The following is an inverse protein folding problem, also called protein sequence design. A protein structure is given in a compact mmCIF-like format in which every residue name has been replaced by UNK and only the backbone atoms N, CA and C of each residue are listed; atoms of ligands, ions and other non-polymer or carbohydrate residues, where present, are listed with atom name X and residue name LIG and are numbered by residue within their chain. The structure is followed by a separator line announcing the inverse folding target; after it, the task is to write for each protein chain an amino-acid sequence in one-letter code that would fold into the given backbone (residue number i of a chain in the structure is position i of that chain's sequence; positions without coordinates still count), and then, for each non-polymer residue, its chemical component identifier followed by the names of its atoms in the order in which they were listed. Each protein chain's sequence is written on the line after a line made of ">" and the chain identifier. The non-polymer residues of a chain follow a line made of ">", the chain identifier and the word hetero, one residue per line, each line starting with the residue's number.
data_IF_095518757353
#
_entry.id   IF_095518757353
#
_cell.length_a   1.000
_cell.length_b   1.000
_cell.length_c   1.000
_cell.angle_alpha   90.00
_cell.angle_beta   90.00
_cell.angle_gamma   90.00
#
_symmetry.space_group_name_H-M   'P 1'
#
loop_
_entity.id
_entity.type
_entity.pdbx_description
1 polymer ?
#
# COMPACT_ATOMS: atom_id res chain seq x y z
N UNK A 1 -24.01 35.78 5.14
CA UNK A 1 -25.25 35.14 6.38
C UNK A 1 -25.79 33.66 5.91
N UNK A 2 -25.50 32.95 6.16
CA UNK A 2 -26.06 31.64 6.61
C UNK A 2 -24.74 30.48 6.55
N UNK A 3 -24.33 30.23 8.05
CA UNK A 3 -23.49 29.08 7.93
C UNK A 3 -23.79 28.18 8.64
N UNK A 4 -24.37 27.14 7.99
CA UNK A 4 -25.07 26.46 8.52
C UNK A 4 -24.12 24.57 8.01
N UNK A 5 -23.33 24.87 9.63
CA UNK A 5 -22.44 23.36 9.40
C UNK A 5 -23.78 22.56 10.29
N UNK A 6 -23.62 21.45 9.45
CA UNK A 6 -24.54 20.04 10.18
C UNK A 6 -23.36 19.47 11.07
N UNK A 7 -24.16 19.37 12.48
CA UNK A 7 -23.54 18.45 13.27
C UNK A 7 -23.26 16.91 13.12
N UNK A 8 -22.39 16.18 13.72
CA UNK A 8 -21.78 15.27 13.52
C UNK A 8 -22.69 14.43 14.43
N UNK A 9 -23.67 13.79 14.09
CA UNK A 9 -24.89 13.12 15.14
C UNK A 9 -24.29 11.53 15.20
N UNK A 10 -23.83 11.23 16.32
CA UNK A 10 -23.83 9.83 16.84
C UNK A 10 -25.09 9.32 17.08
N UNK A 11 -25.77 8.24 16.32
CA UNK A 11 -26.72 7.57 16.81
C UNK A 11 -26.73 6.27 17.01
N UNK A 12 -26.15 5.43 18.11
CA UNK A 12 -25.89 4.44 17.87
C UNK A 12 -27.51 3.37 17.59
N UNK A 13 -28.37 2.68 17.17
CA UNK A 13 -29.11 1.83 16.87
C UNK A 13 -29.07 0.39 17.48
N UNK A 14 -27.94 -0.27 18.13
CA UNK A 14 -27.60 -1.42 18.56
C UNK A 14 -27.86 -2.71 17.82
N UNK A 15 -27.84 -2.93 16.29
CA UNK A 15 -28.02 -3.61 15.61
C UNK A 15 -26.86 -3.90 14.56
N UNK A 16 -25.84 -3.31 14.42
CA UNK A 16 -24.13 -3.71 13.98
C UNK A 16 -24.47 -3.19 12.52
N UNK A 17 -25.06 -2.47 12.08
CA UNK A 17 -25.28 -1.82 10.35
C UNK A 17 -24.70 -1.17 10.41
N UNK A 18 -23.34 -0.54 11.46
CA UNK A 18 -22.92 1.13 11.47
C UNK A 18 -21.68 0.98 10.14
N UNK A 19 -21.51 -0.27 9.50
CA UNK A 19 -20.10 0.01 8.78
C UNK A 19 -20.85 0.01 7.35
N UNK A 20 -21.94 -0.33 7.28
CA UNK A 20 -22.37 -0.12 5.98
C UNK A 20 -22.66 1.46 5.15
N UNK A 21 -23.26 2.12 6.27
CA UNK A 21 -23.58 3.64 5.62
C UNK A 21 -22.51 4.53 5.57
N UNK A 22 -21.51 4.74 6.60
CA UNK A 22 -20.54 5.55 6.24
C UNK A 22 -19.31 5.39 5.20
N UNK A 23 -19.88 3.60 5.06
CA UNK A 23 -18.49 3.15 4.01
C UNK A 23 -19.28 3.66 2.25
N UNK A 24 -20.66 3.67 2.16
CA UNK A 24 -21.21 3.66 1.20
C UNK A 24 -20.86 5.56 0.54
N UNK A 25 -20.64 6.54 1.43
CA UNK A 25 -20.97 7.74 0.86
C UNK A 25 -19.24 8.05 0.31
N UNK A 26 -17.94 7.41 0.34
CA UNK A 26 -17.20 7.99 0.17
C UNK A 26 -16.30 6.95 -1.01
N UNK A 27 -16.98 5.63 -0.91
CA UNK A 27 -16.08 5.15 -1.56
C UNK A 27 -17.39 4.15 -3.26
N UNK A 28 -17.58 4.83 -4.12
CA UNK A 28 -18.01 5.09 -5.02
C UNK A 28 -17.50 4.56 -5.94
N UNK A 29 -16.34 4.25 -6.03
CA UNK A 29 -15.46 3.79 -6.73
C UNK A 29 -14.45 2.53 -6.48
N UNK A 30 -14.50 1.75 -5.55
CA UNK A 30 -13.99 0.72 -5.11
C UNK A 30 -15.18 -0.62 -5.12
N UNK A 31 -14.88 -1.06 -6.72
CA UNK A 31 -16.27 -2.41 -6.71
C UNK A 31 -15.86 -3.57 -5.76
N UNK A 32 -14.89 -4.19 -4.92
CA UNK A 32 -14.95 -4.90 -4.09
C UNK A 32 -15.36 -4.80 -2.77
N UNK A 33 -15.77 -3.56 -2.71
CA UNK A 33 -16.94 -2.61 -1.09
C UNK A 33 -18.27 -3.09 -1.50
N UNK A 34 -18.76 -3.14 -2.90
CA UNK A 34 -19.89 -3.05 -3.25
C UNK A 34 -20.70 -4.24 -3.54
N UNK A 35 -20.02 -5.53 -3.02
CA UNK A 35 -19.87 -6.93 -3.31
C UNK A 35 -20.54 -7.86 -2.40
N UNK A 36 -20.88 -7.24 -0.76
CA UNK A 36 -21.40 -7.61 0.04
C UNK A 36 -21.00 -9.34 0.53
N UNK A 37 -20.20 -9.34 -0.05
CA UNK A 37 -19.60 -11.42 -0.50
C UNK A 37 -18.38 -10.75 0.12
N UNK A 38 -18.51 -11.24 1.37
CA UNK A 38 -16.84 -11.46 2.24
C UNK A 38 -16.50 -12.59 2.12
N UNK A 39 -17.01 -13.48 1.14
CA UNK A 39 -16.93 -14.92 0.88
C UNK A 39 -15.57 -15.12 0.12
N UNK A 40 -15.82 -14.24 -0.97
CA UNK A 40 -14.66 -14.77 -2.30
C UNK A 40 -14.14 -13.57 -2.91
N UNK A 41 -12.56 -13.21 -2.13
CA UNK A 41 -11.80 -12.47 -2.79
C UNK A 41 -11.52 -13.14 -4.10
N UNK A 42 -11.16 -12.16 -5.27
CA UNK A 42 -10.91 -12.88 -6.60
C UNK A 42 -9.63 -12.66 -6.35
N UNK A 43 -8.94 -14.32 -6.41
CA UNK A 43 -7.77 -14.52 -6.65
C UNK A 43 -7.04 -13.51 -7.68
N UNK A 44 -5.85 -13.29 -7.52
CA UNK A 44 -4.69 -12.16 -8.17
C UNK A 44 -5.50 -11.55 -9.87
N UNK A 45 -6.31 -11.93 -10.25
CA UNK A 45 -6.91 -11.87 -11.43
C UNK A 45 -7.76 -10.01 -11.24
N UNK A 46 -7.24 -9.47 -11.80
CA UNK A 46 -7.47 -8.08 -11.74
C UNK A 46 -9.08 -8.37 -11.82
N UNK A 47 -10.00 -7.44 -10.95
CA UNK A 47 -11.13 -7.18 -11.16
C UNK A 47 -12.08 -7.43 -12.72
N UNK A 48 -11.36 -8.00 -13.49
CA UNK A 48 -11.48 -7.96 -14.80
C UNK A 48 -10.93 -8.91 -15.67
N UNK A 49 -10.28 -10.09 -14.67
CA UNK A 49 -9.64 -11.25 -15.68
C UNK A 49 -8.17 -10.68 -16.17
N UNK A 50 -7.63 -9.66 -16.07
CA UNK A 50 -6.25 -8.88 -16.71
C UNK A 50 -5.24 -9.37 -15.23
N UNK A 51 -4.50 -10.43 -15.95
CA UNK A 51 -2.99 -10.44 -14.89
C UNK A 51 -2.29 -9.32 -14.94
N UNK A 52 -1.73 -8.21 -13.95
CA UNK A 52 -0.56 -7.41 -13.74
C UNK A 52 0.74 -8.30 -13.82
N UNK A 53 1.16 -7.67 -15.07
CA UNK A 53 2.83 -7.71 -15.26
C UNK A 53 3.85 -6.86 -14.30
N UNK A 54 4.01 -7.22 -13.11
CA UNK A 54 4.41 -6.42 -12.42
C UNK A 54 6.02 -6.12 -12.77
N UNK A 55 6.86 -7.13 -13.58
CA UNK A 55 8.05 -7.61 -13.78
C UNK A 55 7.85 -6.26 -15.45
N UNK A 56 7.40 -5.54 -15.93
CA UNK A 56 7.31 -5.06 -17.18
C UNK A 56 8.29 -3.49 -16.33
N UNK A 57 7.64 -3.16 -14.96
CA UNK A 57 7.81 -1.87 -14.51
C UNK A 57 9.17 -1.97 -13.64
N UNK A 58 9.61 -2.49 -13.75
CA UNK A 58 10.30 -3.55 -12.18
C UNK A 58 11.74 -1.92 -12.02
N UNK A 59 12.00 -1.81 -13.27
CA UNK A 59 13.10 -0.81 -13.18
C UNK A 59 12.95 0.76 -12.96
N UNK A 60 11.68 1.01 -13.66
CA UNK A 60 11.32 2.21 -13.00
C UNK A 60 10.54 2.46 -11.63
N UNK A 61 9.85 1.04 -11.06
CA UNK A 61 9.16 1.08 -10.09
C UNK A 61 10.41 1.38 -9.04
N UNK A 62 11.68 0.99 -9.37
CA UNK A 62 12.65 1.10 -8.41
C UNK A 62 13.22 2.58 -8.56
N UNK A 63 13.12 3.07 -9.33
CA UNK A 63 13.53 4.66 -9.04
C UNK A 63 12.71 5.22 -8.69
N UNK A 64 11.52 5.26 -9.27
CA UNK A 64 10.14 6.26 -8.43
C UNK A 64 9.35 6.06 -7.34
N UNK A 65 9.26 4.70 -6.66
CA UNK A 65 8.88 4.32 -6.15
C UNK A 65 8.95 4.43 -4.34
N UNK A 66 10.18 5.00 -4.15
CA UNK A 66 10.70 4.85 -3.07
C UNK A 66 10.88 6.63 -2.79
N UNK A 67 9.19 6.40 -2.20
CA UNK A 67 9.11 7.97 -2.31
C UNK A 67 8.61 8.74 -0.39
N UNK A 68 8.71 7.47 0.41
CA UNK A 68 7.99 7.41 1.99
C UNK A 68 8.73 8.56 2.35
N UNK A 69 7.67 9.46 3.14
CA UNK A 69 9.17 10.44 3.43
C UNK A 69 9.50 9.87 5.21
N UNK A 70 10.82 10.87 5.77
CA UNK A 70 11.01 10.25 7.03
C UNK A 70 10.11 9.95 8.16
N UNK A 71 9.18 10.71 8.00
CA UNK A 71 7.95 10.69 9.14
C UNK A 71 7.00 9.64 9.07
N UNK A 72 6.97 8.59 7.62
CA UNK A 72 5.96 7.01 7.59
C UNK A 72 7.35 6.54 8.69
N UNK A 73 8.74 6.11 8.24
CA UNK A 73 9.18 5.29 8.97
C UNK A 73 9.46 5.86 10.03
N UNK A 74 9.09 6.49 11.14
CA UNK A 74 9.39 7.29 12.32
C UNK A 74 8.61 6.73 13.29
N UNK A 75 7.34 7.38 12.49
CA UNK A 75 5.96 6.61 13.42
C UNK A 75 6.35 4.89 13.72
N UNK A 76 6.66 4.09 12.89
CA UNK A 76 6.92 2.37 12.86
C UNK A 76 7.95 2.24 13.87
N UNK A 77 9.37 3.14 14.16
CA UNK A 77 10.09 3.32 15.02
C UNK A 77 9.72 3.83 16.28
N UNK A 78 8.77 4.77 16.71
CA UNK A 78 8.05 4.87 17.64
C UNK A 78 7.04 3.97 18.33
N UNK A 79 6.51 2.74 17.70
CA UNK A 79 5.97 1.83 18.28
C UNK A 79 6.87 0.59 18.44
N UNK A 80 8.28 0.97 18.47
CA UNK A 80 9.32 0.03 18.76
C UNK A 80 9.11 -1.27 18.02
N UNK A 81 8.87 -1.20 16.81
CA UNK A 81 8.71 -2.08 15.71
C UNK A 81 10.06 -2.11 14.45
N UNK A 82 9.88 -3.12 14.04
CA UNK A 82 11.13 -3.09 12.94
C UNK A 82 12.64 -2.12 13.29
N UNK A 83 12.78 -2.48 14.94
CA UNK A 83 14.55 -2.05 15.74
C UNK A 83 15.03 -3.41 16.01
N UNK A 84 16.38 -2.57 16.26
CA UNK A 84 17.93 -3.77 16.91
C UNK A 84 16.99 -4.74 17.50
N UNK A 85 17.47 -5.93 17.37
CA UNK A 85 17.22 -7.06 17.99
C UNK A 85 16.00 -8.26 17.47
N UNK A 86 14.99 -7.46 16.43
CA UNK A 86 14.00 -8.23 15.91
C UNK A 86 14.38 -8.77 14.39
N UNK A 87 14.01 -9.73 14.04
CA UNK A 87 13.86 -10.53 13.00
C UNK A 87 12.48 -10.13 12.09
N UNK A 88 12.64 -9.19 10.91
CA UNK A 88 11.25 -9.26 10.35
C UNK A 88 11.24 -9.46 8.67
N UNK A 89 10.08 -10.07 8.98
CA UNK A 89 9.59 -10.20 7.32
C UNK A 89 8.53 -9.06 6.50
N UNK A 90 9.01 -8.94 5.70
CA UNK A 90 8.89 -7.68 4.80
C UNK A 90 8.05 -8.76 3.85
N UNK A 91 6.61 -8.69 3.80
CA UNK A 91 5.68 -9.20 2.84
C UNK A 91 5.17 -8.56 2.08
N UNK A 92 5.28 -9.19 0.23
CA UNK A 92 5.43 -8.64 -0.73
C UNK A 92 6.26 -7.22 -0.79
N UNK A 93 7.62 -7.20 -0.68
CA UNK A 93 8.84 -6.31 -0.15
C UNK A 93 9.00 -5.58 -2.16
N UNK A 94 8.45 -6.36 -3.20
CA UNK A 94 9.18 -5.13 -4.13
C UNK A 94 10.44 -5.56 -4.34
N UNK A 95 10.65 -4.16 -4.86
CA UNK A 95 12.25 -3.72 -4.82
C UNK A 95 12.59 -3.50 -3.52
N UNK A 96 12.10 -4.02 -2.15
CA UNK A 96 13.24 -3.90 -0.34
C UNK A 96 12.87 -2.17 -0.37
N UNK A 97 11.84 -1.18 -0.68
CA UNK A 97 11.63 -0.26 -0.23
C UNK A 97 11.45 -0.01 1.17
N UNK A 98 10.36 -1.12 1.97
CA UNK A 98 10.54 -0.61 3.59
C UNK A 98 11.94 -1.29 3.92
N UNK A 99 12.22 -2.45 3.66
CA UNK A 99 13.62 -3.26 4.47
C UNK A 99 15.09 -2.41 4.09
N UNK A 100 15.02 -1.69 2.45
CA UNK A 100 16.03 -1.25 3.18
C UNK A 100 16.16 0.49 3.52
N UNK A 101 15.00 1.37 3.70
CA UNK A 101 15.03 2.41 4.12
C UNK A 101 15.02 2.42 5.78
N UNK A 102 14.69 1.06 6.25
CA UNK A 102 14.14 0.77 7.72
C UNK A 102 15.36 -0.03 8.47
N UNK A 103 16.09 -0.92 7.72
CA UNK A 103 17.73 -1.20 7.45
C UNK A 103 18.50 -0.50 8.79
N UNK A 104 18.63 0.80 8.91
CA UNK A 104 19.57 1.82 9.39
C UNK A 104 19.57 1.53 11.44
N UNK A 105 17.81 1.14 11.66
CA UNK A 105 17.21 0.72 12.59
C UNK A 105 17.92 -0.33 13.29
N UNK A 106 18.39 -1.43 12.61
CA UNK A 106 19.46 -2.28 13.14
C UNK A 106 18.17 -3.83 13.38
N UNK A 107 16.98 -3.45 13.06
CA UNK A 107 16.28 -5.11 12.42
C UNK A 107 17.07 -5.82 11.59
N UNK A 108 16.96 -7.43 11.81
CA UNK A 108 17.43 -8.13 10.67
C UNK A 108 16.24 -8.63 9.77
N UNK A 109 16.47 -8.02 8.47
CA UNK A 109 15.15 -7.93 7.66
C UNK A 109 15.06 -9.42 6.73
N UNK A 110 14.21 -9.93 6.40
CA UNK A 110 13.70 -10.79 4.94
C UNK A 110 12.53 -10.38 4.24
N UNK A 111 12.94 -9.90 3.00
CA UNK A 111 11.95 -9.42 2.03
C UNK A 111 11.20 -11.08 1.39
N UNK A 112 9.67 -10.73 0.93
CA UNK A 112 9.73 -11.85 0.39
C UNK A 112 8.66 -11.06 -0.89
N UNK A 113 8.32 -11.41 -2.20
CA UNK A 113 7.41 -11.46 -3.40
C UNK A 113 7.70 -12.14 -4.57
N UNK A 114 6.45 -12.42 -5.08
CA UNK A 114 5.97 -13.62 -6.23
C UNK A 114 6.57 -13.43 -7.02
N UNK A 115 7.02 -12.07 -7.68
CA UNK A 115 8.02 -11.86 -8.71
C UNK A 115 9.42 -11.80 -8.56
N UNK A 116 9.76 -12.57 -9.49
CA UNK A 116 11.15 -12.83 -9.53
C UNK A 116 12.22 -11.49 -9.59
N UNK A 117 11.19 -10.88 -10.96
CA UNK A 117 12.22 -9.63 -11.16
C UNK A 117 12.26 -8.31 -10.15
N UNK A 118 11.28 -8.49 -9.10
CA UNK A 118 10.98 -7.55 -7.79
C UNK A 118 12.08 -7.80 -7.05
N UNK A 119 12.35 -9.34 -6.70
CA UNK A 119 13.00 -9.02 -5.96
C UNK A 119 14.59 -9.25 -6.28
N UNK A 120 14.76 -9.74 -7.81
CA UNK A 120 16.20 -9.51 -8.29
C UNK A 120 16.71 -8.08 -8.63
N UNK A 121 15.64 -7.12 -8.57
CA UNK A 121 15.80 -5.45 -8.61
C UNK A 121 16.44 -5.25 -6.60
N UNK A 122 15.61 -5.76 -5.54
CA UNK A 122 15.62 -5.77 -3.92
C UNK A 122 17.06 -6.13 -3.63
N UNK A 123 17.39 -7.17 -4.35
CA UNK A 123 19.01 -7.50 -4.52
C UNK A 123 20.47 -6.47 -4.65
N UNK A 124 19.55 -6.10 -5.86
CA UNK A 124 20.67 -4.84 -6.40
C UNK A 124 20.69 -3.55 -5.81
N UNK A 125 20.15 -3.22 -4.94
CA UNK A 125 19.47 -2.24 -4.92
C UNK A 125 20.11 -2.01 -2.94
N UNK A 126 19.76 -3.59 -2.89
CA UNK A 126 20.51 -3.45 -1.33
C UNK A 126 21.98 -4.18 -1.17
N UNK A 127 22.35 -3.78 -2.15
CA UNK A 127 24.01 -4.14 -2.39
C UNK A 127 25.04 -3.49 -0.85
N UNK A 128 25.69 -4.04 -0.42
CA UNK A 128 25.79 -3.87 1.12
C UNK A 128 25.23 -4.17 2.09
N UNK A 129 24.08 -4.46 1.92
CA UNK A 129 23.03 -4.80 2.97
C UNK A 129 22.70 -5.99 3.67
N UNK A 130 22.28 -6.64 4.45
CA UNK A 130 22.67 -7.65 5.12
C UNK A 130 21.12 -7.64 5.33
N UNK A 131 20.18 -7.64 4.17
CA UNK A 131 18.83 -8.26 3.73
C UNK A 131 18.23 -9.62 2.63
N UNK A 132 18.01 -10.47 3.54
CA UNK A 132 17.65 -11.43 2.66
C UNK A 132 16.78 -11.54 1.95
N UNK A 133 16.56 -11.60 0.36
CA UNK A 133 15.22 -12.05 -0.32
C UNK A 133 15.08 -13.05 -0.84
N UNK A 134 13.63 -13.17 -0.98
CA UNK A 134 13.04 -14.81 -1.54
C UNK A 134 11.76 -14.26 -2.70
N UNK A 135 11.91 -15.11 -3.82
CA UNK A 135 11.12 -14.89 -4.76
C UNK A 135 10.48 -16.88 -4.04
N UNK A 136 8.80 -15.87 -3.75
CA UNK A 136 8.04 -16.89 -2.96
C UNK A 136 6.58 -16.24 -2.29
N UNK A 137 5.71 -17.00 -2.81
CA UNK A 137 4.06 -16.78 -2.18
C UNK A 137 4.25 -16.59 -0.90
N UNK A 138 3.92 -15.34 -0.15
CA UNK A 138 3.12 -15.17 1.17
C UNK A 138 2.53 -15.90 2.12
N UNK A 139 1.36 -16.82 0.96
CA UNK A 139 0.23 -18.20 1.76
C UNK A 139 1.25 -19.16 1.68
N UNK A 140 3.04 -19.38 1.33
CA UNK A 140 3.28 -20.79 1.71
C UNK A 140 4.61 -20.46 1.25
N UNK A 141 5.04 -20.38 2.93
CA UNK A 141 6.56 -20.46 2.77
C UNK A 141 7.34 -21.60 3.67
N UNK A 142 8.54 -21.60 3.29
CA UNK A 142 9.16 -22.59 4.26
C UNK A 142 10.20 -22.09 5.66
N UNK A 143 9.33 -20.96 5.87
CA UNK A 143 9.89 -20.39 6.97
C UNK A 143 9.91 -21.03 8.53
N UNK A 144 11.08 -21.01 9.38
CA UNK A 144 10.80 -21.85 10.80
C UNK A 144 9.50 -21.37 11.46
N UNK A 145 8.88 -21.79 12.30
CA UNK A 145 7.98 -21.50 13.20
C UNK A 145 8.47 -20.73 14.28
N UNK A 146 7.70 -19.84 14.70
CA UNK A 146 8.30 -19.38 15.87
C UNK A 146 9.43 -18.33 15.31
N UNK A 147 9.38 -17.69 14.40
CA UNK A 147 10.91 -17.26 13.87
C UNK A 147 10.80 -15.72 13.82
N UNK A 148 9.84 -14.95 13.48
CA UNK A 148 10.11 -13.58 13.40
C UNK A 148 9.23 -12.75 14.34
N UNK A 149 9.93 -11.67 14.92
CA UNK A 149 9.12 -10.96 16.03
C UNK A 149 7.85 -9.93 15.27
N UNK A 150 8.25 -9.25 13.85
CA UNK A 150 7.23 -8.52 13.12
C UNK A 150 7.04 -8.73 11.93
N UNK A 151 6.01 -8.83 11.10
CA UNK A 151 5.75 -9.23 9.89
C UNK A 151 5.30 -7.63 9.44
N UNK A 152 5.63 -7.38 8.33
CA UNK A 152 5.44 -5.96 7.58
C UNK A 152 4.55 -6.65 6.27
N UNK A 153 3.25 -5.54 5.99
CA UNK A 153 2.94 -5.57 4.69
C UNK A 153 2.40 -4.14 4.08
N UNK A 154 3.54 -3.76 3.31
CA UNK A 154 3.53 -2.55 2.62
C UNK A 154 2.81 -2.00 1.41
N UNK A 155 1.56 -1.72 1.44
CA UNK A 155 0.62 -1.57 0.27
C UNK A 155 0.23 -2.62 -0.52
N UNK A 156 -0.07 -4.10 -0.10
CA UNK A 156 0.11 -4.93 -0.55
C UNK A 156 -0.99 -6.34 -0.06
N UNK A 157 -1.33 -5.55 1.24
CA UNK A 157 -2.27 -6.18 2.24
C UNK A 157 -3.48 -7.32 1.96
N UNK A 158 -3.64 -6.36 0.58
CA UNK A 158 -5.14 -6.81 0.50
C UNK A 158 -5.24 -7.33 -0.94
N UNK A 159 -3.88 -7.93 -1.48
CA UNK A 159 -3.69 -8.80 -2.84
C UNK A 159 -3.58 -10.43 -2.31
N UNK A 160 -3.69 -10.58 -0.94
CA UNK A 160 -3.12 -11.62 -0.01
C UNK A 160 -4.02 -12.97 0.11
N UNK A 161 -4.44 -13.77 -0.25
CA UNK A 161 -5.51 -14.97 0.46
C UNK A 161 -5.22 -15.36 1.26
N UNK A 162 -6.31 -14.52 2.59
CA UNK A 162 -6.23 -14.40 3.64
C UNK A 162 -6.76 -15.77 4.51
N UNK A 163 -7.13 -16.75 4.07
CA UNK A 163 -7.59 -17.90 4.85
C UNK A 163 -6.21 -18.78 4.51
N UNK A 164 -5.08 -18.30 3.70
CA UNK A 164 -4.20 -19.47 3.63
C UNK A 164 -3.18 -18.22 4.24
N UNK A 165 -3.10 -17.33 4.28
CA UNK A 165 -1.89 -16.31 4.70
C UNK A 165 -2.09 -16.29 6.62
N UNK A 166 -3.45 -16.18 6.73
CA UNK A 166 -3.89 -15.94 8.44
C UNK A 166 -2.91 -17.29 9.43
N UNK A 167 -3.57 -18.52 9.26
CA UNK A 167 -2.56 -19.38 9.54
C UNK A 167 -1.20 -19.42 9.21
N UNK A 168 -0.45 -18.88 8.76
CA UNK A 168 1.02 -18.93 8.09
C UNK A 168 1.79 -17.73 8.71
N UNK A 169 0.76 -17.00 8.95
CA UNK A 169 1.11 -15.93 10.19
C UNK A 169 1.37 -16.13 11.33
N UNK A 170 0.27 -16.64 11.82
CA UNK A 170 0.45 -17.72 12.86
C UNK A 170 1.48 -18.34 13.38
N UNK A 171 1.99 -19.30 12.37
CA UNK A 171 2.87 -19.85 12.37
C UNK A 171 4.53 -19.53 12.36
N UNK A 172 4.71 -18.32 11.70
CA UNK A 172 5.93 -17.83 11.31
C UNK A 172 6.28 -16.75 12.39
N UNK A 173 5.07 -16.51 13.35
CA UNK A 173 5.28 -15.43 14.53
C UNK A 173 5.71 -15.77 15.80
N UNK A 174 6.53 -15.26 16.14
CA UNK A 174 7.03 -15.82 17.67
C UNK A 174 5.08 -14.84 18.69
N UNK A 175 5.58 -16.31 20.14
CA UNK A 175 4.76 -15.61 20.78
C UNK A 175 4.59 -14.14 21.21
N UNK A 176 3.44 -13.85 20.98
CA UNK A 176 2.98 -11.97 21.11
C UNK A 176 3.76 -11.06 19.73
N UNK A 177 3.94 -11.82 18.94
CA UNK A 177 4.76 -11.26 17.67
C UNK A 177 3.68 -9.72 16.64
N UNK A 178 4.23 -9.41 16.11
CA UNK A 178 3.30 -8.30 15.71
C UNK A 178 3.26 -8.61 14.36
N UNK A 179 1.70 -7.93 13.61
CA UNK A 179 1.76 -7.41 12.44
C UNK A 179 1.81 -6.27 11.85
N UNK A 180 2.52 -5.57 10.68
CA UNK A 180 2.35 -4.17 10.89
C UNK A 180 1.89 -3.99 8.86
N UNK A 181 0.82 -3.25 9.43
CA UNK A 181 0.17 -3.27 7.62
C UNK A 181 0.18 -2.04 8.00
N UNK A 182 0.92 -1.41 6.52
CA UNK A 182 0.99 0.20 6.03
C UNK A 182 0.46 0.37 4.74
N UNK A 183 0.01 1.70 4.84
CA UNK A 183 -0.84 2.15 3.92
C UNK A 183 -0.19 3.35 3.52
N UNK A 184 -0.23 4.18 2.17
CA UNK A 184 0.37 5.07 1.58
C UNK A 184 -0.58 6.04 0.32
N UNK A 185 -1.44 6.40 0.49
CA UNK A 185 -1.67 7.01 -0.94
C UNK A 185 -2.02 8.38 -1.15
N UNK A 186 -1.97 9.37 -2.45
CA UNK A 186 -2.12 10.40 -2.68
C UNK A 186 -3.74 10.96 -2.73
N UNK A 187 -4.25 12.35 -2.47
CA UNK A 187 -5.16 12.37 -2.10
C UNK A 187 -5.88 13.46 -3.37
N UNK A 188 -6.41 13.00 -4.48
CA UNK A 188 -6.84 13.52 -5.27
C UNK A 188 -7.69 14.90 -5.06
N UNK A 189 -8.50 14.32 -4.32
CA UNK A 189 -9.26 15.87 -4.04
C UNK A 189 -8.87 16.66 -3.31
N UNK A 190 -8.17 16.89 -2.27
CA UNK A 190 -7.54 17.73 -1.61
C UNK A 190 -6.35 18.31 -2.45
N UNK A 191 -5.76 17.84 -3.15
CA UNK A 191 -4.02 18.04 -4.16
C UNK A 191 -4.23 18.30 -5.35
N UNK A 192 -4.06 19.34 -5.79
CA UNK A 192 -4.81 19.66 -7.56
C UNK A 192 -3.70 19.10 -8.54
N UNK A 193 -2.86 19.01 -8.39
CA UNK A 193 -1.48 18.42 -9.25
C UNK A 193 -1.87 16.59 -9.07
N UNK A 194 -2.07 16.62 -7.90
CA UNK A 194 -2.73 15.02 -8.26
C UNK A 194 -3.84 14.89 -8.75
N UNK A 195 -5.11 15.45 -8.52
CA UNK A 195 -6.28 15.47 -8.98
C UNK A 195 -6.50 15.41 -10.58
N UNK A 196 -5.37 16.58 -11.37
CA UNK A 196 -5.36 16.85 -12.23
C UNK A 196 -4.49 15.65 -13.43
N UNK A 197 -3.60 15.02 -12.73
CA UNK A 197 -2.79 14.22 -13.12
C UNK A 197 -3.83 12.71 -12.95
N UNK A 198 -4.22 12.32 -12.16
CA UNK A 198 -5.85 11.35 -12.16
C UNK A 198 -6.56 11.50 -12.71
N UNK A 199 -7.31 12.81 -13.36
CA UNK A 199 -8.25 13.12 -14.13
C UNK A 199 -7.59 12.16 -15.95
N UNK A 200 -6.24 12.79 -15.79
CA UNK A 200 -5.64 12.52 -16.79
C UNK A 200 -5.42 11.20 -17.19
N UNK A 201 -5.41 10.23 -15.82
CA UNK A 201 -4.67 8.98 -16.03
C UNK A 201 -6.20 7.95 -16.77
N UNK A 202 -7.35 8.83 -15.95
CA UNK A 202 -8.76 8.43 -16.06
C UNK A 202 -8.81 8.33 -17.90
N UNK A 203 -9.13 9.17 -18.14
CA UNK A 203 -9.31 9.88 -19.78
C UNK A 203 -8.40 8.85 -20.59
N UNK A 204 -7.58 8.10 -20.01
CA UNK A 204 -6.83 6.80 -20.88
C UNK A 204 -7.11 5.58 -20.20
N UNK A 205 -7.75 5.40 -19.32
CA UNK A 205 -8.22 4.42 -18.54
C UNK A 205 -9.15 4.06 -17.36
N UNK A 206 -10.81 4.85 -18.31
CA UNK A 206 -11.42 4.93 -17.40
C UNK A 206 -12.30 4.02 -16.49
N UNK A 207 -11.38 2.72 -16.64
CA UNK A 207 -11.76 1.65 -15.66
C UNK A 207 -10.62 1.92 -15.00
N UNK A 208 -10.11 2.30 -14.40
CA UNK A 208 -8.89 2.42 -13.30
C UNK A 208 -9.43 2.48 -12.47
N UNK A 209 -9.66 1.10 -11.71
CA UNK A 209 -10.40 1.16 -9.88
C UNK A 209 -9.70 1.81 -8.82
N UNK A 210 -8.04 1.91 -9.33
CA UNK A 210 -7.44 2.77 -7.71
C UNK A 210 -7.52 4.04 -7.76
N UNK A 211 -8.62 4.92 -8.85
CA UNK A 211 -8.52 6.30 -8.41
C UNK A 211 -9.67 7.08 -7.59
N UNK A 212 -9.59 7.98 -7.30
CA UNK A 212 -10.53 8.62 -5.69
C UNK A 212 -9.90 8.27 -5.09
N UNK A 213 -8.46 8.39 -4.10
CA UNK A 213 -8.70 8.15 -2.67
C UNK A 213 -8.88 9.18 -2.48
N UNK A 214 -9.56 8.88 -1.03
CA UNK A 214 -10.11 9.63 0.34
C UNK A 214 -9.17 8.78 1.61
N UNK A 215 -9.21 9.53 2.62
CA UNK A 215 -8.20 8.83 3.78
C UNK A 215 -9.70 7.84 4.36
N UNK A 216 -8.94 6.46 4.64
CA UNK A 216 -9.58 5.83 5.32
C UNK A 216 -8.43 5.11 5.94
N UNK A 217 -9.41 3.89 7.42
CA UNK A 217 -8.51 3.44 7.99
C UNK A 217 -8.07 1.52 7.09
N UNK A 218 -6.96 0.94 7.85
CA UNK A 218 -6.81 -0.13 6.97
C UNK A 218 -8.37 -0.90 7.50
N UNK A 219 -8.21 -1.45 6.46
CA UNK A 219 -9.34 -3.19 6.75
C UNK A 219 -8.30 -4.21 7.09
N UNK A 220 -9.36 -4.86 8.21
CA UNK A 220 -8.52 -5.70 8.31
C UNK A 220 -9.59 -6.98 8.62
N UNK A 221 -9.14 -8.58 7.79
CA UNK A 221 -10.09 -9.00 7.65
C UNK A 221 -10.83 -9.49 8.79
N UNK A 222 -11.74 -10.12 9.26
CA UNK A 222 -12.19 -10.67 10.57
C UNK A 222 -12.06 -11.97 10.58
N UNK A 223 -11.09 -12.88 9.65
CA UNK A 223 -10.36 -14.22 10.48
C UNK A 223 -9.02 -14.01 11.32
N UNK A 224 -8.59 -12.51 11.31
CA UNK A 224 -7.62 -12.51 12.24
C UNK A 224 -7.99 -12.07 13.43
N UNK A 225 -8.99 -11.93 13.65
CA UNK A 225 -9.70 -11.46 15.11
C UNK A 225 -9.51 -12.81 16.12
N UNK A 226 -9.20 -13.59 15.01
CA UNK A 226 -9.23 -14.94 16.16
C UNK A 226 -8.18 -15.43 17.08
N UNK A 227 -7.21 -14.60 16.35
CA UNK A 227 -5.40 -15.38 16.28
C UNK A 227 -4.43 -13.84 16.78
N UNK A 228 -5.38 -13.01 16.75
CA UNK A 228 -4.73 -11.38 17.25
C UNK A 228 -5.79 -10.36 17.38
N UNK A 229 -4.78 -9.48 18.00
CA UNK A 229 -5.68 -8.52 18.39
C UNK A 229 -4.79 -7.25 17.65
N UNK A 230 -6.18 -6.05 17.27
CA UNK A 230 -5.67 -4.76 16.65
C UNK A 230 -4.70 -4.03 17.80
N UNK A 231 -4.01 -3.50 18.04
CA UNK A 231 -3.27 -2.83 19.06
C UNK A 231 -2.93 -1.33 19.24
N UNK A 232 -3.19 -0.96 17.78
CA UNK A 232 -3.23 -0.01 17.43
C UNK A 232 -3.48 0.08 15.51
N UNK A 233 -3.69 1.48 15.57
CA UNK A 233 -4.36 2.02 14.25
C UNK A 233 -4.25 3.58 13.93
N UNK A 234 -3.50 4.47 12.85
CA UNK A 234 -3.55 5.47 12.94
C UNK A 234 -3.83 5.83 11.51
N UNK A 235 -4.36 7.07 11.10
CA UNK A 235 -4.57 7.90 9.40
C UNK A 235 -4.08 9.13 9.65
N UNK A 236 -2.92 9.54 9.17
CA UNK A 236 -2.44 10.43 9.17
C UNK A 236 -2.37 11.59 7.71
N UNK A 237 -1.70 12.73 7.90
CA UNK A 237 -1.43 13.11 6.12
C UNK A 237 -0.23 13.52 6.34
N UNK A 238 0.50 13.64 4.87
CA UNK A 238 1.54 13.70 4.73
C UNK A 238 1.77 15.31 3.49
N UNK A 239 2.80 15.38 3.48
CA UNK A 239 3.16 16.47 2.47
C UNK A 239 4.66 15.68 1.38
N UNK A 240 3.85 14.83 0.47
CA UNK A 240 5.68 13.98 -0.32
C UNK A 240 6.20 15.03 -1.33
N UNK A 241 7.56 15.53 -0.92
CA UNK A 241 8.13 15.97 -2.24
C UNK A 241 8.13 15.81 -3.30
N UNK A 242 7.78 16.36 -4.38
CA UNK A 242 8.40 15.54 -5.55
C UNK A 242 8.99 16.81 -6.57
N UNK A 243 9.51 16.05 -7.81
CA UNK A 243 9.83 17.11 -8.97
C UNK A 243 8.50 16.59 -9.85
N UNK A 244 8.89 18.01 -11.11
CA UNK A 244 8.02 17.00 -12.16
C UNK A 244 8.20 15.58 -12.36
N UNK A 245 9.58 15.55 -13.13
CA UNK A 245 9.74 14.04 -13.36
C UNK A 245 9.54 12.99 -12.14
N UNK A 246 10.25 13.46 -11.02
CA UNK A 246 9.77 12.22 -10.05
C UNK A 246 8.41 11.85 -9.83
N UNK A 247 7.26 12.71 -10.35
CA UNK A 247 5.87 12.54 -10.07
C UNK A 247 5.33 12.21 -11.50
N UNK A 248 6.12 12.84 -12.53
CA UNK A 248 5.37 11.69 -13.61
C UNK A 248 5.71 10.04 -13.67
N UNK A 249 7.37 10.00 -13.48
CA UNK A 249 7.68 8.41 -13.22
C UNK A 249 6.61 7.73 -12.16
N UNK A 250 6.47 8.47 -11.07
CA UNK A 250 5.49 7.84 -9.63
C UNK A 250 3.99 7.37 -10.62
N UNK A 251 3.15 8.22 -11.26
CA UNK A 251 2.15 7.82 -11.71
C UNK A 251 2.44 7.32 -13.09
N UNK A 252 3.22 7.07 -13.90
CA UNK A 252 3.90 6.39 -15.43
C UNK A 252 3.62 4.76 -14.09
N UNK A 253 4.33 4.47 -13.08
CA UNK A 253 4.13 3.17 -12.79
C UNK A 253 3.15 2.91 -12.09
N UNK A 254 1.94 3.50 -11.95
CA UNK A 254 0.73 3.11 -11.09
C UNK A 254 0.14 2.12 -12.13
N UNK A 255 -0.83 1.20 -11.60
CA UNK A 255 -1.67 -0.08 -12.14
C UNK A 255 -2.69 1.08 -13.38
N UNK A 256 -3.01 1.64 -13.41
CA UNK A 256 -4.22 2.69 -14.06
C UNK A 256 -2.83 3.38 -15.21
N UNK A 257 -1.45 2.89 -15.38
CA UNK A 257 -1.24 3.64 -16.52
C UNK A 257 -0.16 2.04 -17.14
N UNK A 258 0.96 1.90 -16.35
CA UNK A 258 2.13 1.37 -16.55
C UNK A 258 1.77 -0.59 -16.89
N UNK A 259 0.75 -0.64 -16.13
CA UNK A 259 0.67 -2.40 -15.80
C UNK A 259 -0.98 -1.97 -16.61
N UNK A 260 -1.65 -1.51 -17.55
CA UNK A 260 -2.71 -1.58 -17.91
C UNK A 260 -2.98 -1.16 -19.34
N UNK A 261 -2.17 -0.02 -19.61
CA UNK A 261 -2.44 0.79 -20.94
C UNK A 261 -1.43 0.18 -21.92
N UNK A 262 -1.47 0.03 -23.28
CA UNK A 262 -0.39 -0.18 -24.33
C UNK A 262 0.95 0.89 -24.80
N UNK A 263 1.82 0.32 -25.29
CA UNK A 263 2.82 1.39 -25.44
C UNK A 263 2.54 2.37 -25.76
N UNK A 264 1.87 2.43 -26.84
CA UNK A 264 1.47 3.72 -28.05
C UNK A 264 -0.02 4.44 -26.63
N UNK A 265 -0.18 4.44 -26.20
CA UNK A 265 -1.27 4.90 -25.17
C UNK A 265 -0.32 5.34 -24.15
N UNK A 266 0.49 4.70 -23.49
CA UNK A 266 1.79 5.75 -22.66
C UNK A 266 2.28 6.09 -23.24
N UNK A 267 2.64 6.37 -23.99
CA UNK A 267 3.46 7.37 -24.88
C UNK A 267 2.85 8.35 -25.49
N UNK A 268 1.51 8.58 -25.68
CA UNK A 268 0.61 9.28 -25.67
C UNK A 268 0.30 10.08 -24.48
N UNK A 269 -0.22 9.11 -23.35
CA UNK A 269 -0.48 9.94 -21.81
C UNK A 269 1.10 10.65 -21.56
N UNK A 270 2.09 10.23 -21.55
CA UNK A 270 3.14 10.59 -20.93
C UNK A 270 3.61 12.67 -21.94
N UNK A 271 3.41 12.34 -22.38
CA UNK A 271 3.09 13.61 -23.55
C UNK A 271 2.54 14.77 -23.04
N UNK A 272 1.20 14.30 -22.80
CA UNK A 272 -0.08 15.36 -22.18
C UNK A 272 0.35 15.18 -20.70
N UNK A 273 1.14 14.02 -20.13
CA UNK A 273 1.36 14.49 -18.62
C UNK A 273 2.50 15.30 -18.17
N UNK A 274 3.65 15.62 -19.10
CA UNK A 274 4.47 15.84 -18.89
C UNK A 274 4.27 17.67 -18.96
N UNK A 275 3.32 18.03 -20.34
CA UNK A 275 2.50 19.59 -20.87
C UNK A 275 1.93 19.70 -19.08
N UNK A 276 1.14 19.19 -19.07
CA UNK A 276 0.35 19.49 -17.99
C UNK A 276 0.95 19.78 -16.89
N UNK A 277 2.07 19.04 -16.65
CA UNK A 277 2.71 19.51 -15.48
C UNK A 277 3.53 21.07 -15.53
N UNK A 278 4.13 21.03 -16.70
CA UNK A 278 4.68 22.35 -16.82
C UNK A 278 3.62 23.58 -16.84
N UNK A 279 2.01 23.29 -16.83
CA UNK A 279 0.99 23.99 -17.21
C UNK A 279 1.00 24.44 -15.29
N UNK A 280 0.87 23.08 -14.77
CA UNK A 280 -0.07 23.51 -13.09
C UNK A 280 0.93 23.22 -12.42
N UNK A 281 2.65 22.86 -12.20
CA UNK A 281 3.25 22.40 -11.25
C UNK A 281 4.75 23.69 -10.94
N UNK A 282 4.99 23.64 -10.34
CA UNK A 282 6.43 24.46 -10.09
C UNK A 282 7.34 23.27 -10.27
N UNK A 283 8.55 23.76 -10.53
CA UNK A 283 9.67 22.71 -10.64
C UNK A 283 9.77 21.68 -9.79
N UNK A 284 9.56 22.04 -8.43
CA UNK A 284 9.87 21.48 -7.24
C UNK A 284 8.17 21.91 -6.40
N UNK A 285 7.72 20.73 -5.74
CA UNK A 285 6.00 20.74 -5.22
C UNK A 285 6.04 19.57 -4.24
N UNK A 286 5.24 19.84 -3.40
CA UNK A 286 4.30 18.61 -2.52
C UNK A 286 3.13 18.27 -2.99
N UNK A 287 2.83 16.95 -3.40
CA UNK A 287 1.73 16.14 -3.04
C UNK A 287 1.38 15.94 -1.72
N UNK A 288 -0.30 16.18 -1.47
CA UNK A 288 -0.80 15.71 -0.38
C UNK A 288 -1.54 14.27 -0.58
N UNK A 289 -0.55 13.38 0.53
CA UNK A 289 -0.90 12.03 1.00
C UNK A 289 -1.56 11.92 2.35
N UNK A 290 -2.05 10.58 2.32
CA UNK A 290 -2.44 9.89 3.32
C UNK A 290 -1.13 8.89 3.91
N UNK A 291 -1.12 8.73 4.93
CA UNK A 291 -0.59 7.50 5.64
C UNK A 291 -1.47 6.35 6.66
N UNK A 292 -1.77 5.16 6.22
CA UNK A 292 -2.33 4.63 7.13
C UNK A 292 -1.81 3.49 7.61
N UNK A 293 -1.98 3.21 9.16
CA UNK A 293 -0.90 1.83 9.68
C UNK A 293 -2.23 1.66 11.05
N UNK A 294 -1.83 -0.15 10.86
CA UNK A 294 -2.52 -1.03 11.84
C UNK A 294 -1.44 -1.66 12.19
N UNK A 295 -1.29 -2.13 13.29
CA UNK A 295 -0.68 -2.98 14.37
C UNK A 295 -1.71 -3.98 14.78
N UNK A 296 -1.44 -5.86 14.01
CA UNK A 296 -2.01 -6.42 15.04
C UNK A 296 -0.88 -7.58 16.09
N UNK A 297 -1.35 -7.55 17.33
CA UNK A 297 -0.76 -8.67 17.99
C UNK A 297 -1.02 -10.22 18.28
N UNK A 298 -0.43 -11.13 17.68
CA UNK A 298 -0.62 -12.59 17.96
C UNK A 298 -0.81 -12.62 19.81
N UNK A 299 -1.88 -13.00 20.11
CA UNK A 299 -2.19 -13.46 21.20
C UNK A 299 -2.66 -14.69 21.93
N UNK A 300 -1.81 -16.05 21.13
CA UNK A 300 -1.34 -17.09 21.61
C UNK A 300 -0.09 -17.40 22.36
#
# INVERSE_FOLDING_TARGET
>A
MNTDALPVGFLSDGTGEWLSGMYLRGVKHQPWLQSGAYGEMPQIMGVFGIAFDWGKTSANYARFRDIYPQEFYDRIVRRNLCVEGQSVLDLGTGTGVLSRNMYRYGAKWTGTDISEEQIAQARILSEGMDIEYEAVSAEKTDFPDNFFDVVTACQCFWYFDHEKLEPELVRMLKPGGHILLLYMAWLPYEDKIAGASEALALKYNPRWSGAGETVHPIFVPEIYMKNFEQTFHEEYLLDVPFTRESWHGRMKTCRGIGASLTETEISSWEREHIELLKEIAPASFTVRHYGAMAELKLVR
#
